data_IF_393834754708
#
_entry.id   IF_393834754708
#
_cell.length_a   1.000
_cell.length_b   1.000
_cell.length_c   1.000
_cell.angle_alpha   90.00
_cell.angle_beta   90.00
_cell.angle_gamma   90.00
#
_symmetry.space_group_name_H-M   'P 1'
#
loop_
_entity.id
_entity.type
_entity.pdbx_description
1 polymer ?
#
# COMPACT_ATOMS: atom_id res chain seq x y z
N UNK A 1 14.05 5.76 -9.41
CA UNK A 1 14.22 4.17 -9.81
C UNK A 1 13.98 3.09 -9.05
N UNK A 2 13.73 3.27 -7.26
CA UNK A 2 13.26 2.28 -6.52
C UNK A 2 12.28 1.18 -6.69
N UNK A 3 10.84 1.65 -6.50
CA UNK A 3 10.03 1.02 -6.97
C UNK A 3 10.27 0.18 -8.18
N UNK A 4 10.79 0.29 -9.22
CA UNK A 4 10.58 -0.74 -10.52
C UNK A 4 12.14 -1.09 -10.17
N UNK A 5 13.32 -0.69 -9.58
CA UNK A 5 14.64 -1.63 -8.88
C UNK A 5 13.77 -2.87 -8.46
N UNK A 6 13.15 -2.89 -7.23
CA UNK A 6 12.94 -4.00 -6.72
C UNK A 6 11.83 -4.77 -7.66
N UNK A 7 11.03 -4.46 -8.10
CA UNK A 7 10.12 -5.30 -8.65
C UNK A 7 10.51 -6.08 -10.39
N UNK A 8 11.33 -5.18 -10.63
CA UNK A 8 12.09 -5.86 -12.04
C UNK A 8 12.38 -7.41 -11.97
N UNK A 9 12.72 -7.51 -11.16
CA UNK A 9 12.90 -9.50 -10.85
C UNK A 9 11.87 -10.21 -11.18
N UNK A 10 10.19 -9.49 -10.92
CA UNK A 10 9.26 -10.32 -11.01
C UNK A 10 8.47 -10.36 -12.42
N UNK A 11 7.81 -11.61 -12.49
CA UNK A 11 7.15 -11.21 -13.94
C UNK A 11 5.62 -10.78 -13.75
N UNK A 12 5.40 -10.24 -12.28
CA UNK A 12 4.57 -9.18 -12.23
C UNK A 12 4.79 -7.81 -11.81
N UNK A 13 4.71 -7.14 -12.76
CA UNK A 13 4.67 -5.17 -12.88
C UNK A 13 4.46 -4.75 -11.52
N UNK A 14 5.31 -3.52 -11.38
CA UNK A 14 5.34 -3.00 -10.45
C UNK A 14 4.13 -1.71 -10.52
N UNK A 15 3.16 -1.60 -9.45
CA UNK A 15 2.06 -0.63 -9.67
C UNK A 15 2.08 0.07 -8.03
N UNK A 16 1.94 1.20 -8.38
CA UNK A 16 1.24 2.20 -7.78
C UNK A 16 -0.11 2.68 -7.27
N UNK A 17 -0.72 2.57 -6.19
CA UNK A 17 -2.11 2.12 -5.99
C UNK A 17 -2.58 3.58 -5.06
N UNK A 18 -3.34 4.45 -6.06
CA UNK A 18 -3.91 5.96 -5.34
C UNK A 18 -5.21 6.01 -4.99
N UNK A 19 -5.74 5.94 -3.93
CA UNK A 19 -7.03 5.68 -3.26
C UNK A 19 -7.20 7.38 -2.59
N UNK A 20 -8.38 7.86 -2.77
CA UNK A 20 -8.76 9.31 -2.48
C UNK A 20 -10.26 9.50 -2.16
N UNK A 21 -10.21 10.54 -0.63
CA UNK A 21 -11.19 10.46 -0.29
C UNK A 21 -11.49 12.25 0.15
N UNK A 22 -12.16 12.65 -0.35
CA UNK A 22 -12.46 13.98 -0.27
C UNK A 22 -13.92 14.71 0.21
N UNK A 23 -13.46 14.51 1.57
CA UNK A 23 -15.07 14.57 2.25
C UNK A 23 -15.09 15.60 3.00
N UNK A 24 -14.06 16.96 2.92
CA UNK A 24 -13.43 18.06 3.98
C UNK A 24 -15.00 18.86 3.12
N UNK A 25 -15.05 19.52 4.40
CA UNK A 25 -16.34 21.02 3.66
C UNK A 25 -15.63 21.80 2.77
N UNK A 26 -14.17 22.31 3.10
CA UNK A 26 -13.36 22.76 2.05
C UNK A 26 -12.53 21.83 1.37
N UNK A 27 -12.55 22.10 -0.07
CA UNK A 27 -12.05 20.97 -1.01
C UNK A 27 -10.33 21.13 -0.84
N UNK A 28 -10.25 22.30 -0.28
CA UNK A 28 -8.94 22.43 -1.03
C UNK A 28 -8.07 22.13 0.06
N UNK A 29 -8.42 21.71 1.68
CA UNK A 29 -8.00 21.43 2.75
C UNK A 29 -6.64 20.18 2.21
N UNK A 30 -5.91 20.79 3.03
CA UNK A 30 -4.58 19.36 2.81
C UNK A 30 -5.30 18.23 3.54
N UNK A 31 -4.88 16.95 2.52
CA UNK A 31 -5.30 15.80 2.66
C UNK A 31 -4.11 15.47 4.00
N UNK A 32 -5.10 14.19 4.60
CA UNK A 32 -3.96 13.68 5.21
C UNK A 32 -3.77 12.01 4.37
N UNK A 33 -2.39 12.08 4.28
CA UNK A 33 -1.50 11.25 3.62
C UNK A 33 -1.56 9.82 4.34
N UNK A 34 -1.95 8.84 4.30
CA UNK A 34 -0.90 7.26 4.11
C UNK A 34 -0.02 6.65 3.11
N UNK A 35 0.56 6.24 4.02
CA UNK A 35 1.30 5.32 2.50
C UNK A 35 1.48 4.06 3.27
N UNK A 36 1.25 2.63 2.65
CA UNK A 36 1.24 1.42 2.87
C UNK A 36 2.56 0.50 2.38
N UNK A 37 3.79 -0.03 2.59
CA UNK A 37 3.97 -0.84 1.82
C UNK A 37 3.50 -2.10 1.13
N UNK A 38 3.76 -2.30 -0.19
CA UNK A 38 2.55 -3.25 -1.02
C UNK A 38 3.58 -4.58 -1.63
N UNK A 39 4.46 -4.92 -0.54
CA UNK A 39 5.63 -5.93 -1.44
C UNK A 39 4.35 -7.62 -1.39
N UNK A 40 3.94 -7.78 -2.61
CA UNK A 40 2.54 -9.11 -2.27
C UNK A 40 3.18 -10.32 -1.91
N UNK A 41 4.40 -10.67 -2.31
CA UNK A 41 4.95 -11.51 -2.09
C UNK A 41 6.75 -11.33 -1.75
N UNK A 42 7.78 -11.53 -0.67
CA UNK A 42 9.48 -11.23 -0.55
C UNK A 42 9.76 -12.78 -0.44
N UNK A 43 10.54 -12.90 -1.58
CA UNK A 43 11.50 -13.98 -1.36
C UNK A 43 12.75 -13.46 -0.64
N UNK A 44 12.76 -11.93 -0.86
CA UNK A 44 13.60 -11.69 -0.74
C UNK A 44 15.34 -11.35 -1.89
N UNK A 45 14.76 -11.21 -2.80
CA UNK A 45 15.30 -11.67 -4.74
C UNK A 45 16.29 -12.35 -4.55
N UNK A 46 17.90 -11.76 -4.89
CA UNK A 46 18.87 -12.13 -4.94
C UNK A 46 19.84 -12.45 -3.77
N UNK A 47 19.53 -11.79 -2.69
CA UNK A 47 19.61 -12.01 -1.24
C UNK A 47 18.24 -13.39 -0.74
N UNK A 48 18.35 -13.94 -1.21
CA UNK A 48 17.16 -15.18 -0.93
C UNK A 48 16.70 -15.44 0.19
N UNK A 49 15.69 -15.00 1.08
CA UNK A 49 15.42 -15.60 2.42
C UNK A 49 15.37 -17.65 2.41
N UNK A 50 15.68 -17.52 3.59
CA UNK A 50 15.64 -19.24 3.86
C UNK A 50 14.23 -20.01 3.76
N UNK A 51 14.02 -21.26 3.77
CA UNK A 51 12.49 -21.68 3.14
C UNK A 51 11.66 -21.80 4.31
N UNK A 52 12.21 -21.45 4.96
CA UNK A 52 11.24 -22.00 6.49
C UNK A 52 10.55 -20.45 6.77
N UNK A 53 9.43 -20.41 7.06
CA UNK A 53 8.65 -19.03 6.97
C UNK A 53 8.42 -18.24 5.99
N UNK A 54 9.01 -18.84 4.78
CA UNK A 54 9.02 -17.92 3.79
C UNK A 54 7.62 -17.71 2.93
N UNK A 55 6.70 -18.75 3.62
CA UNK A 55 4.80 -18.81 2.97
C UNK A 55 4.36 -17.59 4.00
N UNK A 56 4.95 -17.18 4.63
CA UNK A 56 4.60 -15.59 5.62
C UNK A 56 4.58 -14.20 5.02
N UNK A 57 6.16 -14.37 4.14
CA UNK A 57 6.21 -13.19 3.23
C UNK A 57 4.92 -12.49 2.46
N UNK A 58 4.13 -13.51 2.37
CA UNK A 58 2.74 -13.08 1.87
C UNK A 58 2.00 -12.16 2.36
N UNK A 59 2.24 -11.86 3.55
CA UNK A 59 2.50 -10.83 4.62
C UNK A 59 3.06 -9.78 4.20
N UNK A 60 4.14 -9.75 3.36
CA UNK A 60 4.90 -8.14 3.53
C UNK A 60 4.22 -7.11 2.42
N UNK A 61 2.93 -7.26 2.15
CA UNK A 61 2.13 -6.21 2.27
C UNK A 61 0.85 -5.76 3.30
N UNK A 62 1.14 -6.11 4.45
CA UNK A 62 0.34 -5.78 5.62
C UNK A 62 -0.22 -4.14 5.98
N UNK A 63 1.20 -3.64 5.55
CA UNK A 63 0.79 -2.02 5.13
C UNK A 63 -0.16 -1.27 4.61
N UNK A 64 0.40 -2.06 3.16
CA UNK A 64 -0.94 -1.42 2.09
C UNK A 64 -2.44 -2.12 2.35
N UNK A 65 -2.59 -3.24 2.75
CA UNK A 65 -3.38 -3.55 3.25
C UNK A 65 -4.26 -2.79 4.64
N UNK A 66 -3.34 -2.65 5.63
CA UNK A 66 -3.99 -1.84 6.47
C UNK A 66 -4.42 0.12 6.29
N UNK A 67 -3.45 0.19 5.28
CA UNK A 67 -4.07 1.54 4.05
C UNK A 67 -5.43 1.76 3.27
N UNK A 68 -5.78 0.57 2.98
CA UNK A 68 -6.53 -0.01 1.93
C UNK A 68 -8.14 -0.04 3.13
N UNK A 69 -7.68 -0.65 4.43
CA UNK A 69 -8.75 -1.35 5.40
C UNK A 69 -9.13 0.12 6.03
N UNK A 70 -8.12 1.15 6.49
CA UNK A 70 -8.75 2.63 6.80
C UNK A 70 -9.40 3.20 5.75
N UNK A 71 -8.55 3.37 4.36
CA UNK A 71 -9.52 3.98 3.18
C UNK A 71 -10.87 3.55 3.34
N UNK A 72 -11.10 2.74 3.15
CA UNK A 72 -12.59 2.08 3.52
C UNK A 72 -13.64 2.46 4.72
N UNK A 73 -12.86 2.24 5.47
CA UNK A 73 -13.64 2.82 7.34
C UNK A 73 -13.85 4.32 6.83
N UNK A 74 -12.79 5.21 6.41
CA UNK A 74 -12.98 6.39 5.89
C UNK A 74 -14.27 6.53 5.00
N UNK A 75 -14.32 6.12 3.93
CA UNK A 75 -15.21 6.45 2.98
C UNK A 75 -16.73 5.64 3.52
N UNK A 76 -16.73 4.76 3.95
CA UNK A 76 -18.14 3.77 4.74
C UNK A 76 -18.58 5.08 5.77
N UNK A 77 -17.85 5.75 6.59
CA UNK A 77 -18.10 6.76 7.40
C UNK A 77 -18.52 7.78 6.92
N UNK A 78 -17.99 7.96 5.96
CA UNK A 78 -18.28 9.66 5.05
C UNK A 78 -17.92 10.31 5.87
N UNK A 79 -16.27 10.17 5.88
CA UNK A 79 -15.94 10.87 6.90
C UNK A 79 -15.74 12.74 6.17
N UNK A 80 -15.56 13.67 7.44
CA UNK A 80 -15.77 14.74 6.78
C UNK A 80 -13.78 15.46 6.69
N UNK A 81 -13.26 14.44 6.18
CA UNK A 81 -11.81 15.28 5.55
C UNK A 81 -11.42 14.45 4.32
N UNK A 82 -10.57 15.16 3.82
CA UNK A 82 -9.20 14.87 2.50
C UNK A 82 -8.54 14.02 3.45
N UNK A 83 -9.05 12.62 2.63
CA UNK A 83 -7.77 11.38 2.73
C UNK A 83 -7.08 10.99 1.46
N UNK A 84 -5.95 10.93 1.17
CA UNK A 84 -5.13 9.97 0.84
C UNK A 84 -4.60 8.59 1.17
N UNK A 85 -5.07 7.06 0.22
CA UNK A 85 -3.92 6.09 0.93
C UNK A 85 -3.18 5.44 -0.58
#
# INVERSE_FOLDING_TARGET
GALLGVGQGSVRDSQLLIMKWMGAADPDAPPFLMVGKGVCFDTGGISIKPAAGMEAMKYDMAGAGAVAGAMWAVAARKARANVIG
#
